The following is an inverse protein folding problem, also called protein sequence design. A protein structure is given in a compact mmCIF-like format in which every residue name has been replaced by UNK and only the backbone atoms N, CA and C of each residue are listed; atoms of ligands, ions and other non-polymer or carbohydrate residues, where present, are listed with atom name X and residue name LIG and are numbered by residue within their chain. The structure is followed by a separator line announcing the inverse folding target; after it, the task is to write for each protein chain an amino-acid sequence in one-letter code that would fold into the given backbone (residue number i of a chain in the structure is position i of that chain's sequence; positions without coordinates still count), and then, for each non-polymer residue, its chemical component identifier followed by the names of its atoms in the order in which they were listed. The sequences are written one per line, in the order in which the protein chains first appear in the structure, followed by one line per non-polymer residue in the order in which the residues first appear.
data_IF_885818463790
#
_entry.id   IF_885818463790
#
_cell.length_a   1.000
_cell.length_b   1.000
_cell.length_c   1.000
_cell.angle_alpha   90.00
_cell.angle_beta   90.00
_cell.angle_gamma   90.00
#
_symmetry.space_group_name_H-M   'P 1'
#
loop_
_entity.id
_entity.type
_entity.pdbx_description
1 polymer ?
#
# COMPACT_ATOMS: atom_id res chain seq x y z
N UNK A 1 19.01 -15.69 9.26
CA UNK A 1 17.88 -16.38 10.47
C UNK A 1 16.62 -15.67 9.83
N UNK A 2 15.73 -16.76 9.47
CA UNK A 2 14.59 -16.42 8.56
C UNK A 2 13.28 -16.22 9.64
N UNK A 3 12.19 -15.24 8.55
CA UNK A 3 11.64 -15.32 9.75
C UNK A 3 10.58 -15.80 10.13
N UNK A 4 10.67 -16.75 9.07
CA UNK A 4 9.68 -18.69 9.80
C UNK A 4 10.84 -18.90 11.14
N UNK A 5 11.49 -19.18 11.19
CA UNK A 5 12.32 -19.58 12.20
C UNK A 5 12.19 -18.85 13.59
N UNK A 6 11.68 -17.67 13.92
CA UNK A 6 11.49 -16.64 14.29
C UNK A 6 9.94 -16.92 15.03
N UNK A 7 9.27 -17.04 14.30
CA UNK A 7 7.90 -16.91 14.31
C UNK A 7 7.17 -18.02 13.54
N UNK A 8 7.49 -19.00 13.66
CA UNK A 8 6.77 -20.31 13.17
C UNK A 8 5.53 -20.26 13.00
N UNK A 9 4.83 -19.56 13.73
CA UNK A 9 3.29 -20.03 14.15
C UNK A 9 2.53 -18.66 12.59
N UNK A 10 3.37 -17.61 12.42
CA UNK A 10 3.03 -16.18 11.59
C UNK A 10 3.03 -16.87 10.02
N UNK A 11 1.32 -16.75 9.77
CA UNK A 11 1.32 -17.02 8.61
C UNK A 11 0.98 -15.97 7.62
N UNK A 12 2.09 -15.14 6.68
CA UNK A 12 2.63 -13.95 6.08
C UNK A 12 2.80 -14.27 4.84
N UNK A 13 1.42 -13.82 4.03
CA UNK A 13 1.78 -13.95 2.42
C UNK A 13 2.72 -12.42 1.65
N UNK A 14 4.02 -13.28 1.40
CA UNK A 14 4.77 -12.22 0.90
C UNK A 14 5.52 -12.25 -0.62
N UNK A 15 5.50 -11.44 -0.80
CA UNK A 15 6.34 -11.58 -2.38
C UNK A 15 7.55 -10.45 -1.88
N UNK A 16 8.72 -11.30 -2.35
CA UNK A 16 10.24 -10.73 -2.46
C UNK A 16 10.53 -10.38 -4.09
N UNK A 17 11.17 -9.33 -4.45
CA UNK A 17 11.61 -8.98 -5.54
C UNK A 17 11.45 -7.20 -5.74
N UNK A 18 11.48 -7.20 -7.33
CA UNK A 18 11.65 -5.74 -7.83
C UNK A 18 10.25 -6.18 -9.16
N UNK A 19 9.64 -4.94 -8.89
CA UNK A 19 8.67 -4.72 -10.36
C UNK A 19 9.69 -4.01 -11.58
N UNK A 20 10.68 -4.23 -11.61
CA UNK A 20 12.40 -3.58 -12.22
C UNK A 20 13.54 -4.08 -12.01
N UNK A 21 13.70 -4.68 -13.33
CA UNK A 21 14.76 -5.65 -12.85
C UNK A 21 16.16 -4.51 -12.71
N UNK A 22 16.26 -3.54 -13.15
CA UNK A 22 17.26 -2.49 -13.36
C UNK A 22 17.56 -2.04 -12.10
N UNK A 23 16.40 -2.35 -11.02
CA UNK A 23 16.84 -1.42 -9.56
C UNK A 23 17.20 -2.57 -8.90
N UNK A 24 18.10 -2.25 -8.28
CA UNK A 24 19.05 -2.27 -6.86
C UNK A 24 18.25 -3.06 -5.86
N UNK A 25 17.32 -2.00 -5.47
CA UNK A 25 16.55 -2.06 -4.35
C UNK A 25 15.44 -3.34 -4.33
N UNK A 26 14.94 -4.39 -3.18
CA UNK A 26 14.46 -5.46 -3.04
C UNK A 26 13.46 -5.38 -1.91
N UNK A 27 12.46 -5.62 -2.60
CA UNK A 27 11.24 -4.99 -1.43
C UNK A 27 10.27 -6.38 -1.02
N UNK A 28 10.08 -6.94 0.03
CA UNK A 28 9.11 -7.62 0.66
C UNK A 28 7.62 -7.15 0.77
N UNK A 29 7.13 -7.67 0.17
CA UNK A 29 5.59 -6.94 0.54
C UNK A 29 4.57 -7.78 1.03
N UNK A 30 3.91 -7.49 2.18
CA UNK A 30 3.14 -8.41 2.72
C UNK A 30 1.26 -7.83 2.63
N UNK A 31 0.68 -9.18 2.36
CA UNK A 31 -0.46 -8.89 2.43
C UNK A 31 -0.90 -8.71 4.28
N UNK A 32 -2.06 -7.62 4.36
CA UNK A 32 -2.61 -7.87 5.48
C UNK A 32 -4.26 -7.37 5.31
N UNK A 33 -5.02 -8.23 6.25
CA UNK A 33 -6.35 -7.42 6.50
C UNK A 33 -6.20 -6.25 7.38
N UNK A 34 -7.23 -5.76 7.46
CA UNK A 34 -7.54 -4.19 7.79
C UNK A 34 -7.41 -4.07 9.38
N UNK A 35 -7.19 -5.48 10.05
CA UNK A 35 -6.41 -5.56 11.35
C UNK A 35 -5.15 -4.60 11.76
N UNK A 36 -5.32 -3.55 12.69
CA UNK A 36 -4.58 -2.17 12.85
C UNK A 36 -3.37 -2.74 14.04
N UNK A 37 -4.17 -3.69 14.79
CA UNK A 37 -3.12 -4.74 15.71
C UNK A 37 -2.11 -5.72 15.37
N UNK A 38 -3.04 -6.49 14.27
CA UNK A 38 -1.88 -7.35 13.71
C UNK A 38 -0.90 -6.81 13.03
N UNK A 39 -0.95 -5.54 12.02
CA UNK A 39 -0.29 -4.98 11.15
C UNK A 39 0.75 -4.07 12.52
N UNK A 40 0.58 -3.52 13.20
CA UNK A 40 1.77 -3.16 14.27
C UNK A 40 2.72 -4.34 14.69
N UNK A 41 2.10 -5.34 14.79
CA UNK A 41 2.91 -6.60 15.47
C UNK A 41 3.76 -7.15 14.20
N UNK A 42 2.84 -7.39 13.10
CA UNK A 42 3.77 -7.61 11.86
C UNK A 42 5.17 -6.28 11.80
N UNK A 43 4.89 -5.50 11.87
CA UNK A 43 5.68 -4.05 11.58
C UNK A 43 7.31 -4.52 12.91
N UNK A 44 6.46 -4.78 14.07
CA UNK A 44 8.01 -4.88 15.38
C UNK A 44 8.21 -6.21 14.71
N UNK A 45 8.09 -7.33 14.40
CA UNK A 45 8.39 -8.73 14.01
C UNK A 45 9.32 -8.69 12.53
N UNK A 46 9.08 -7.52 11.57
CA UNK A 46 9.52 -7.11 10.37
C UNK A 46 10.91 -6.57 11.29
N UNK A 47 10.88 -5.45 11.90
CA UNK A 47 11.73 -4.33 11.99
C UNK A 47 12.54 -5.52 12.99
N UNK A 48 12.23 -6.18 13.91
CA UNK A 48 13.58 -7.12 14.12
C UNK A 48 14.57 -8.57 13.41
N UNK A 49 13.64 -9.31 12.70
CA UNK A 49 14.07 -9.50 11.39
C UNK A 49 15.44 -8.58 10.65
N UNK A 50 14.82 -7.24 10.27
CA UNK A 50 15.64 -6.66 9.41
C UNK A 50 16.76 -6.01 10.03
N UNK A 51 16.70 -5.77 11.30
CA UNK A 51 17.62 -5.23 12.31
C UNK A 51 18.76 -6.50 12.82
N UNK A 52 18.76 -7.61 12.08
CA UNK A 52 19.64 -8.66 12.38
C UNK A 52 20.00 -8.83 11.20
N UNK A 53 20.00 -8.18 10.04
CA UNK A 53 20.67 -8.28 8.46
C UNK A 53 22.11 -7.40 9.02
N UNK A 54 21.83 -6.61 9.83
CA UNK A 54 22.99 -4.90 9.45
C UNK A 54 22.39 -4.19 8.09
N UNK A 55 21.71 -3.91 7.88
CA UNK A 55 21.22 -3.12 6.59
C UNK A 55 20.58 -2.22 6.88
N UNK A 56 21.02 -1.29 6.13
CA UNK A 56 19.96 0.11 5.91
C UNK A 56 18.35 -0.84 5.39
N UNK A 57 17.21 -0.34 6.29
CA UNK A 57 16.36 -0.77 6.30
C UNK A 57 15.07 0.53 6.28
N UNK A 58 13.75 0.49 5.52
CA UNK A 58 12.58 0.92 5.17
C UNK A 58 11.78 0.56 5.51
N UNK A 59 10.55 0.66 6.55
CA UNK A 59 9.90 0.12 6.28
C UNK A 59 8.47 0.92 6.26
N UNK A 60 7.75 0.69 5.16
CA UNK A 60 6.76 1.65 4.47
C UNK A 60 5.09 0.97 4.80
N UNK A 61 4.07 1.31 5.33
CA UNK A 61 2.79 0.69 5.15
C UNK A 61 1.89 1.99 4.28
N UNK A 62 1.68 0.95 3.45
CA UNK A 62 0.59 1.32 2.03
C UNK A 62 -0.22 1.00 2.74
N UNK A 63 -1.82 1.38 2.40
CA UNK A 63 -3.09 0.50 2.32
C UNK A 63 -3.36 0.31 1.16
N UNK A 64 -3.82 -0.48 0.55
CA UNK A 64 -4.35 -1.05 -1.19
C UNK A 64 -5.01 0.02 -1.56
N UNK A 65 -5.44 -0.01 -2.90
CA UNK A 65 -6.10 0.77 -3.69
C UNK A 65 -7.48 0.86 -3.22
N UNK A 66 -8.04 0.87 -1.95
CA UNK A 66 -9.27 0.67 -1.77
C UNK A 66 -9.39 2.14 -1.13
N UNK A 67 -9.37 2.72 -0.21
CA UNK A 67 -8.64 3.53 0.06
C UNK A 67 -9.67 5.16 -0.83
N UNK A 68 -9.20 5.36 -2.16
CA UNK A 68 -9.63 6.57 -2.68
C UNK A 68 -10.99 6.27 -2.95
N UNK A 69 -11.45 4.90 -3.67
CA UNK A 69 -13.18 4.49 -3.90
C UNK A 69 -13.71 4.43 -3.15
N UNK A 70 -13.38 4.24 -1.84
CA UNK A 70 -14.19 4.19 -1.04
C UNK A 70 -15.18 5.39 -0.64
N UNK A 71 -14.59 6.56 -0.73
CA UNK A 71 -15.11 8.23 -0.90
C UNK A 71 -16.18 8.32 -1.85
N UNK A 72 -15.95 7.58 -3.02
CA UNK A 72 -17.12 7.53 -3.74
C UNK A 72 -17.97 6.18 -3.94
N UNK A 73 -18.48 5.03 -2.97
CA UNK A 73 -18.25 3.82 -3.03
C UNK A 73 -18.87 3.30 -1.63
N UNK A 74 -18.55 4.47 -0.72
CA UNK A 74 -18.57 3.67 0.85
C UNK A 74 -17.89 2.26 1.07
N UNK A 75 -17.75 1.80 1.81
CA UNK A 75 -16.73 0.66 2.46
C UNK A 75 -16.56 -0.31 1.34
N UNK A 76 -15.59 -1.54 1.57
CA UNK A 76 -15.84 -2.03 -0.26
C UNK A 76 -16.34 -3.77 -0.20
N UNK A 77 -16.67 -3.84 1.44
CA UNK A 77 -18.14 -5.22 1.61
C UNK A 77 -19.02 -4.75 1.18
N UNK A 78 -19.50 -3.72 0.99
CA UNK A 78 -20.70 -3.27 0.25
C UNK A 78 -20.71 -3.26 -0.95
N UNK A 79 -19.45 -3.31 -1.72
CA UNK A 79 -19.63 -2.97 -2.92
C UNK A 79 -20.42 -4.18 -3.93
N UNK A 80 -20.96 -3.57 -4.80
CA UNK A 80 -21.96 -4.39 -5.93
C UNK A 80 -21.10 -4.39 -7.64
N UNK A 81 -21.35 -5.08 -8.35
CA UNK A 81 -20.95 -5.34 -9.79
C UNK A 81 -21.30 -3.70 -10.39
N UNK A 82 -22.40 -2.99 -10.52
CA UNK A 82 -22.66 -1.68 -10.61
C UNK A 82 -23.43 -1.17 -9.24
N UNK A 83 -22.97 -0.02 -9.44
CA UNK A 83 -23.29 1.18 -8.08
C UNK A 83 -23.34 2.26 -8.76
N UNK A 84 -24.27 3.26 -7.87
CA UNK A 84 -24.32 4.62 -8.04
C UNK A 84 -22.83 5.19 -7.52
N UNK A 85 -22.90 6.66 -7.97
CA UNK A 85 -21.69 7.39 -6.97
C UNK A 85 -22.12 7.95 -5.52
N UNK A 86 -21.80 7.78 -4.09
CA UNK A 86 -22.31 8.29 -3.83
C UNK A 86 -22.29 9.46 -2.74
N UNK A 87 -21.24 10.26 -3.28
CA UNK A 87 -20.73 11.22 -2.26
C UNK A 87 -20.33 11.89 -4.25
N UNK A 88 -20.84 12.40 -5.25
CA UNK A 88 -20.32 12.79 -6.55
C UNK A 88 -19.38 13.80 -5.95
N UNK A 89 -19.61 15.33 -4.69
CA UNK A 89 -18.67 16.22 -4.45
C UNK A 89 -16.99 15.54 -4.27
N UNK A 90 -17.11 14.32 -4.05
CA UNK A 90 -15.60 13.82 -4.09
C UNK A 90 -14.89 13.39 -4.77
N UNK A 91 -15.38 13.25 -6.37
CA UNK A 91 -14.89 12.71 -7.49
C UNK A 91 -13.75 13.29 -7.84
N UNK A 92 -13.49 14.32 -8.25
CA UNK A 92 -12.02 15.17 -8.30
C UNK A 92 -11.39 15.24 -6.99
N UNK A 93 -11.41 14.97 -5.95
CA UNK A 93 -10.66 14.82 -4.98
C UNK A 93 -10.55 13.35 -5.65
N UNK A 94 -11.07 12.30 -4.96
CA UNK A 94 -10.72 10.85 -6.20
C UNK A 94 -9.84 10.94 -6.99
N UNK A 95 -10.19 11.72 -7.99
CA UNK A 95 -9.05 11.44 -9.52
C UNK A 95 -7.85 12.06 -8.77
N UNK A 96 -7.24 13.28 -7.94
CA UNK A 96 -6.59 13.88 -8.18
C UNK A 96 -5.54 12.56 -6.64
N UNK A 97 -6.49 12.00 -6.07
CA UNK A 97 -5.51 11.19 -4.97
C UNK A 97 -5.02 10.06 -5.93
N UNK A 98 -5.70 9.36 -6.94
CA UNK A 98 -5.32 8.65 -7.90
C UNK A 98 -3.94 8.73 -8.49
N UNK A 99 -3.94 10.11 -9.17
CA UNK A 99 -3.34 11.02 -10.10
C UNK A 99 -1.91 10.82 -9.07
N UNK A 100 -2.11 11.59 -7.80
CA UNK A 100 -0.88 11.25 -6.79
C UNK A 100 -0.24 10.29 -6.65
N UNK A 101 -0.97 9.21 -5.91
CA UNK A 101 -0.59 7.69 -5.87
C UNK A 101 0.04 7.23 -7.56
N UNK A 102 -0.20 7.13 -8.72
CA UNK A 102 0.20 6.87 -9.76
C UNK A 102 1.34 7.64 -10.54
N UNK A 103 1.53 8.91 -10.11
CA UNK A 103 2.11 9.73 -10.89
C UNK A 103 3.20 10.83 -9.95
N UNK A 104 3.24 10.43 -8.73
CA UNK A 104 4.01 11.00 -7.65
C UNK A 104 3.70 12.43 -7.40
N UNK A 105 2.37 12.88 -7.39
CA UNK A 105 2.11 14.26 -6.82
C UNK A 105 3.06 15.52 -7.51
N UNK A 106 3.37 15.77 -9.16
CA UNK A 106 3.38 16.67 -9.74
C UNK A 106 2.81 16.80 -10.90
N UNK A 107 1.26 17.30 -11.14
CA UNK A 107 1.15 17.34 -11.75
C UNK A 107 1.68 19.30 -12.46
N UNK A 108 2.13 19.59 -12.93
CA UNK A 108 2.67 20.58 -13.76
C UNK A 108 1.36 20.80 -14.62
N UNK A 109 0.39 21.33 -14.07
CA UNK A 109 -0.63 21.82 -14.79
C UNK A 109 -0.18 23.35 -15.30
N UNK A 110 0.95 23.35 -15.92
CA UNK A 110 1.22 24.96 -16.99
C UNK A 110 -0.11 24.61 -17.96
N UNK A 111 -1.19 25.23 -18.65
CA UNK A 111 -1.54 25.03 -19.64
C UNK A 111 -0.86 25.87 -20.64
N UNK A 112 -0.72 25.19 -21.44
CA UNK A 112 0.29 26.19 -22.68
C UNK A 112 -0.98 26.26 -23.70
N UNK A 113 -1.36 27.72 -23.27
CA UNK A 113 -2.46 28.37 -24.64
C UNK A 113 -1.74 29.20 -24.47
N UNK A 114 -1.21 29.40 -25.58
CA UNK A 114 -1.05 31.00 -26.98
C UNK A 114 -0.35 31.92 -26.58
#
# INVERSE_FOLDING_TARGET
MLFSELWPEEYVYGKFGTGNSNKITRVVVFHLDDNFDRLRDLQFKVQKCAGKLGLPFEIKVSRGCSFPFEFLFGPSESWKKEMQVMDEGKREWVINKLREMLYGGHADHSPSHG
#
